data_IF_177352761336
#
_entry.id   IF_177352761336
#
_cell.length_a   1.000
_cell.length_b   1.000
_cell.length_c   1.000
_cell.angle_alpha   90.00
_cell.angle_beta   90.00
_cell.angle_gamma   90.00
#
_symmetry.space_group_name_H-M   'P 1'
#
loop_
_entity.id
_entity.type
_entity.pdbx_description
1 polymer ?
#
# COMPACT_ATOMS: atom_id res chain seq x y z
N UNK A 1 25.38 0.82 0.32
CA UNK A 1 23.79 0.87 0.17
C UNK A 1 23.03 -0.55 -0.62
N UNK A 2 22.57 -0.99 0.11
CA UNK A 2 21.76 -2.40 0.28
C UNK A 2 20.64 -2.49 -1.12
N UNK A 3 21.05 -3.17 -1.81
CA UNK A 3 19.89 -3.36 -3.20
C UNK A 3 18.32 -3.73 -2.85
N UNK A 4 18.04 -4.25 -1.92
CA UNK A 4 16.84 -4.21 -1.40
C UNK A 4 15.82 -3.19 -0.79
N UNK A 5 16.53 -2.37 -0.96
CA UNK A 5 15.95 -1.40 -0.09
C UNK A 5 15.37 -0.63 -1.29
N UNK A 6 15.45 -0.82 -2.62
CA UNK A 6 14.38 -0.17 -3.62
C UNK A 6 13.47 -0.97 -4.20
N UNK A 7 13.81 -2.11 -3.75
CA UNK A 7 12.62 -3.22 -4.23
C UNK A 7 11.56 -3.08 -2.94
N UNK A 8 11.44 -2.67 -1.64
CA UNK A 8 10.91 -2.23 -0.56
C UNK A 8 9.83 -0.64 -0.91
N UNK A 9 10.46 -0.13 -2.38
CA UNK A 9 9.76 1.15 -2.22
C UNK A 9 8.74 0.51 -2.99
N UNK A 10 8.00 -0.57 -4.04
CA UNK A 10 6.64 -0.92 -4.11
C UNK A 10 6.10 -1.50 -2.91
N UNK A 11 5.74 -0.37 -1.72
CA UNK A 11 4.82 -0.95 -0.74
C UNK A 11 3.96 -1.64 -1.53
N UNK A 12 2.83 -2.70 -0.05
CA UNK A 12 2.44 -3.24 -0.16
C UNK A 12 0.63 -2.98 -0.63
N UNK A 13 0.38 -1.75 -0.21
CA UNK A 13 -0.24 -0.78 -0.98
C UNK A 13 -0.28 -0.36 -2.11
N UNK A 14 0.55 -0.15 -2.67
CA UNK A 14 0.60 -0.02 -4.32
C UNK A 14 0.41 -1.14 -5.17
N UNK A 15 1.28 -2.44 -4.66
CA UNK A 15 1.14 -3.84 -5.12
C UNK A 15 -0.57 -4.14 -5.03
N UNK A 16 -1.24 -3.40 -4.40
CA UNK A 16 -2.75 -3.54 -4.22
C UNK A 16 -3.48 -2.85 -4.92
N UNK A 17 -3.33 -1.49 -5.27
CA UNK A 17 -3.67 -0.46 -6.08
C UNK A 17 -3.80 -0.85 -7.61
N UNK A 18 -2.12 -1.34 -7.80
CA UNK A 18 -1.92 -1.58 -8.83
C UNK A 18 -2.88 -3.28 -9.79
N UNK A 19 -2.92 -4.16 -8.69
CA UNK A 19 -4.04 -5.28 -8.63
C UNK A 19 -5.18 -4.91 -8.64
N UNK A 20 -5.88 -4.20 -8.43
CA UNK A 20 -7.37 -3.64 -8.50
C UNK A 20 -7.05 -3.03 -10.33
N UNK A 21 -6.30 -1.88 -9.91
CA UNK A 21 -6.15 -1.06 -11.28
C UNK A 21 -6.01 -2.04 -12.67
N UNK A 22 -5.50 -3.35 -12.72
CA UNK A 22 -5.23 -4.35 -13.68
C UNK A 22 -7.04 -5.23 -13.62
N UNK A 23 -7.35 -5.11 -12.78
CA UNK A 23 -8.67 -5.69 -12.77
C UNK A 23 -10.18 -5.13 -13.12
N UNK A 24 -9.36 -3.74 -13.00
CA UNK A 24 -10.39 -2.90 -13.70
C UNK A 24 -11.52 -2.43 -12.46
N UNK A 25 -11.28 -2.84 -11.38
CA UNK A 25 -13.03 -3.08 -10.10
C UNK A 25 -12.13 -2.04 -9.15
N UNK A 26 -13.35 -1.34 -8.47
CA UNK A 26 -13.08 -0.32 -7.24
C UNK A 26 -11.99 0.51 -7.47
N UNK A 27 -11.34 0.67 -8.77
CA UNK A 27 -9.91 1.52 -8.69
C UNK A 27 -10.23 2.88 -8.20
N UNK A 28 -11.21 3.92 -8.28
CA UNK A 28 -11.72 5.00 -7.96
C UNK A 28 -11.69 4.86 -6.68
N UNK A 29 -12.05 4.37 -6.20
CA UNK A 29 -12.44 4.26 -4.31
C UNK A 29 -11.22 3.89 -4.31
N UNK A 30 -10.59 2.56 -4.50
CA UNK A 30 -9.31 2.08 -3.70
C UNK A 30 -8.41 3.52 -3.95
N UNK A 31 -8.16 4.29 -5.25
CA UNK A 31 -6.89 5.21 -5.24
C UNK A 31 -8.03 6.53 -3.84
N UNK A 32 -8.96 6.31 -3.99
CA UNK A 32 -9.49 7.53 -3.21
C UNK A 32 -9.12 7.63 -1.73
N UNK A 33 -9.52 6.49 -1.01
CA UNK A 33 -8.87 5.47 0.12
C UNK A 33 -7.93 5.81 0.19
N UNK A 34 -6.75 5.35 -0.17
CA UNK A 34 -5.02 5.49 -0.38
C UNK A 34 -5.18 6.94 -0.06
N UNK A 35 -5.31 7.83 -1.52
CA UNK A 35 -4.77 9.46 -1.27
C UNK A 35 -5.32 10.14 -0.03
N UNK A 36 -6.44 9.63 0.50
CA UNK A 36 -7.20 10.40 1.73
C UNK A 36 -6.87 9.61 3.00
N UNK A 37 -6.33 8.43 2.97
CA UNK A 37 -5.34 7.89 4.26
C UNK A 37 -4.11 8.78 4.05
N UNK A 38 -3.58 8.74 3.02
CA UNK A 38 -1.88 10.07 3.06
C UNK A 38 -2.23 10.73 3.45
N UNK A 39 -3.21 11.70 2.89
CA UNK A 39 -3.39 12.90 3.23
C UNK A 39 -3.94 13.00 5.06
N UNK A 40 -4.38 12.09 5.18
CA UNK A 40 -4.73 12.71 6.86
C UNK A 40 -3.09 12.16 7.84
N UNK A 41 -2.74 11.26 7.00
CA UNK A 41 -0.89 10.84 8.00
C UNK A 41 -0.45 12.20 7.67
N UNK A 42 0.09 12.86 6.47
CA UNK A 42 0.32 13.82 6.49
C UNK A 42 0.23 15.30 6.97
N UNK A 43 -0.75 15.06 7.28
CA UNK A 43 -1.76 16.52 7.78
C UNK A 43 -1.26 15.80 9.39
N UNK A 44 -1.60 14.94 10.04
CA UNK A 44 -1.01 14.46 10.92
C UNK A 44 0.53 14.85 11.45
N UNK A 45 1.40 14.45 10.51
CA UNK A 45 3.02 14.60 10.68
C UNK A 45 2.95 15.84 11.01
N UNK A 46 2.87 16.98 9.81
CA UNK A 46 3.04 18.44 9.54
C UNK A 46 2.79 19.23 11.11
N UNK A 47 1.48 18.72 11.68
CA UNK A 47 0.86 19.21 13.00
C UNK A 47 1.69 18.63 13.68
N UNK A 48 2.60 17.86 13.79
CA UNK A 48 3.77 17.82 14.89
C UNK A 48 3.48 16.08 15.77
N UNK A 49 2.28 15.52 15.22
CA UNK A 49 1.90 14.07 15.71
C UNK A 49 3.00 13.48 15.93
N UNK A 50 4.18 13.24 14.91
CA UNK A 50 5.91 12.30 15.03
C UNK A 50 5.93 12.22 16.34
N UNK A 51 5.57 13.09 17.62
CA UNK A 51 6.27 13.15 18.92
C UNK A 51 5.42 12.41 19.61
N UNK A 52 4.37 12.31 19.35
CA UNK A 52 3.10 11.67 20.14
C UNK A 52 3.18 10.07 19.26
N UNK A 53 3.43 9.75 18.56
CA UNK A 53 3.24 8.69 17.56
C UNK A 53 4.69 7.61 18.55
N UNK A 54 5.69 8.91 18.61
CA UNK A 54 6.80 8.17 19.87
C UNK A 54 6.64 8.12 20.81
N UNK A 55 5.36 8.23 21.51
CA UNK A 55 5.23 8.37 23.11
C UNK A 55 4.27 6.94 23.16
N UNK A 56 4.12 6.24 22.25
CA UNK A 56 3.01 5.09 22.45
C UNK A 56 3.66 4.01 21.82
N UNK A 57 4.97 2.87 22.02
CA UNK A 57 5.16 2.58 21.19
C UNK A 57 4.36 1.22 21.24
N UNK A 58 2.81 0.85 21.74
CA UNK A 58 2.10 -0.07 21.78
C UNK A 58 1.66 -0.50 20.45
N UNK A 59 1.49 1.24 19.76
CA UNK A 59 1.29 1.39 18.56
C UNK A 59 1.87 1.23 17.90
N UNK A 60 3.12 1.27 17.25
CA UNK A 60 3.90 0.23 17.08
C UNK A 60 4.19 -0.91 16.64
N UNK A 61 4.00 -1.87 18.16
CA UNK A 61 4.09 -3.00 18.24
C UNK A 61 2.91 -3.72 17.60
N UNK A 62 1.72 -3.14 17.87
CA UNK A 62 0.49 -3.23 17.40
C UNK A 62 0.61 -3.76 15.88
N UNK A 63 0.44 -2.69 15.01
CA UNK A 63 1.10 -2.25 13.93
C UNK A 63 1.69 -3.40 12.82
N UNK A 64 3.08 -3.84 13.69
CA UNK A 64 4.22 -4.45 13.06
C UNK A 64 3.14 -5.65 13.17
N UNK A 65 3.01 -6.71 13.93
CA UNK A 65 2.85 -7.92 14.27
C UNK A 65 1.66 -7.47 13.77
N UNK A 66 0.40 -7.04 13.98
CA UNK A 66 -0.80 -7.18 13.19
C UNK A 66 -0.39 -6.68 11.37
N UNK A 67 0.33 -6.03 10.62
CA UNK A 67 0.89 -5.99 9.63
C UNK A 67 1.35 -7.12 8.66
N UNK A 68 2.54 -7.85 9.80
CA UNK A 68 3.04 -8.94 9.50
C UNK A 68 2.31 -10.42 9.29
N UNK A 69 1.35 -10.09 10.41
CA UNK A 69 0.23 -11.58 9.78
C UNK A 69 -0.78 -11.43 8.93
N UNK A 70 -0.96 -9.80 8.71
CA UNK A 70 -2.20 -9.55 7.72
C UNK A 70 -1.56 -9.98 6.05
N UNK A 71 -0.06 -8.91 6.01
CA UNK A 71 0.79 -9.60 4.64
C UNK A 71 1.17 -10.59 4.59
N UNK A 72 1.45 -11.87 5.28
CA UNK A 72 1.52 -13.62 5.12
C UNK A 72 0.19 -14.11 5.13
N UNK A 73 -0.55 -13.68 5.59
CA UNK A 73 -2.30 -14.09 4.98
C UNK A 73 -2.22 -13.51 3.58
N UNK A 74 -2.40 -12.39 3.41
CA UNK A 74 -2.25 -12.06 1.66
C UNK A 74 -1.54 -12.63 1.01
N UNK A 75 -0.35 -12.95 1.46
CA UNK A 75 0.98 -13.65 0.52
C UNK A 75 0.39 -14.81 0.06
N UNK A 76 0.18 -15.52 1.21
CA UNK A 76 -0.63 -17.06 1.30
C UNK A 76 -1.63 -16.71 -0.22
N UNK A 77 -2.74 -16.62 0.66
CA UNK A 77 -3.89 -15.93 -0.53
C UNK A 77 -3.22 -16.01 -2.15
N UNK A 78 -2.09 -15.02 -2.25
CA UNK A 78 -1.99 -15.09 -3.79
C UNK A 78 -0.80 -15.85 -4.26
N UNK A 79 -0.06 -16.52 -3.45
CA UNK A 79 0.62 -17.62 -3.85
C UNK A 79 -0.73 -18.64 -4.13
N UNK A 80 -1.73 -19.50 -3.86
CA UNK A 80 -2.74 -19.98 -3.96
C UNK A 80 -3.34 -19.14 -5.18
N UNK A 81 -3.68 -18.33 -5.47
CA UNK A 81 -4.26 -17.90 -6.30
C UNK A 81 -3.08 -18.20 -7.77
N UNK A 82 -1.89 -18.19 -7.62
CA UNK A 82 -0.66 -18.44 -8.66
C UNK A 82 -0.81 -19.54 -9.00
N UNK A 83 -1.19 -20.75 -8.05
CA UNK A 83 -0.89 -21.83 -8.35
C UNK A 83 -2.02 -23.08 -8.71
N UNK A 84 -3.20 -22.30 -7.99
CA UNK A 84 -4.45 -22.91 -8.17
C UNK A 84 -5.17 -22.53 -9.14
N UNK A 85 -5.22 -21.23 -10.08
CA UNK A 85 -6.23 -20.64 -10.62
C UNK A 85 -5.84 -20.60 -11.82
N UNK A 86 -6.23 -21.68 -13.25
CA UNK A 86 -6.02 -21.66 -14.49
C UNK A 86 -6.53 -20.63 -15.45
N UNK A 87 -7.48 -19.59 -14.68
CA UNK A 87 -8.07 -18.73 -15.43
C UNK A 87 -7.54 -17.25 -15.13
N UNK A 88 -7.43 -16.87 -16.52
CA UNK A 88 -7.48 -15.31 -16.46
C UNK A 88 -7.77 -14.21 -15.88
N UNK A 89 -7.59 -13.08 -16.10
CA UNK A 89 -8.56 -11.94 -15.07
C UNK A 89 -9.61 -12.21 -14.99
N UNK A 90 -10.53 -12.74 -16.12
CA UNK A 90 -12.15 -13.09 -16.30
C UNK A 90 -12.47 -13.89 -15.32
N UNK A 91 -11.93 -14.82 -14.80
CA UNK A 91 -12.33 -15.82 -13.83
C UNK A 91 -12.34 -14.74 -12.34
N UNK A 92 -11.50 -14.57 -12.24
CA UNK A 92 -11.05 -13.51 -10.94
C UNK A 92 -12.17 -12.38 -10.80
N UNK A 93 -12.48 -12.12 -11.90
CA UNK A 93 -13.55 -10.97 -12.01
C UNK A 93 -14.87 -11.04 -11.34
N UNK A 94 -15.42 -13.02 -11.89
CA UNK A 94 -16.68 -13.35 -11.31
C UNK A 94 -16.38 -13.44 -9.71
N UNK A 95 -15.46 -14.05 -9.25
CA UNK A 95 -15.72 -13.61 -7.45
C UNK A 95 -15.67 -12.35 -7.44
N UNK A 96 -17.24 -11.79 -6.79
CA UNK A 96 -17.60 -11.00 -6.19
C UNK A 96 -16.91 -10.57 -4.77
N UNK A 97 -15.35 -9.70 -5.02
CA UNK A 97 -15.14 -9.30 -4.12
C UNK A 97 -16.01 -7.89 -3.60
N UNK A 98 -16.67 -8.10 -2.40
CA UNK A 98 -17.53 -6.70 -2.14
C UNK A 98 -16.89 -5.51 -1.93
N UNK A 99 -17.89 -4.51 -2.39
CA UNK A 99 -16.63 -3.22 -2.33
C UNK A 99 -16.17 -2.94 -0.58
N UNK A 100 -17.09 -3.22 -0.03
CA UNK A 100 -16.53 -3.23 1.47
C UNK A 100 -15.60 -3.95 1.59
N UNK A 101 -15.02 -5.26 1.46
CA UNK A 101 -14.07 -6.13 1.57
C UNK A 101 -12.94 -5.33 0.56
N UNK A 102 -12.95 -5.06 -0.70
CA UNK A 102 -12.00 -3.79 -0.93
C UNK A 102 -11.52 -2.92 -0.07
N UNK A 103 -12.02 -1.84 0.57
CA UNK A 103 -11.93 -1.21 0.72
C UNK A 103 -11.63 -1.39 2.55
N UNK A 104 -11.92 -2.65 3.24
CA UNK A 104 -11.49 -2.66 4.01
C UNK A 104 -9.96 -3.25 4.38
N UNK A 105 -9.71 -3.99 3.03
CA UNK A 105 -7.99 -4.34 2.45
C UNK A 105 -7.55 -3.38 2.23
N UNK A 106 -7.81 -2.22 1.87
CA UNK A 106 -7.08 -1.04 0.97
C UNK A 106 -6.78 -0.21 3.16
N UNK A 107 -7.50 -0.18 3.57
CA UNK A 107 -7.44 0.26 5.05
C UNK A 107 -6.39 -0.43 5.42
N UNK A 108 -6.53 -1.77 5.78
CA UNK A 108 -4.98 -2.60 6.53
C UNK A 108 -4.32 -2.73 5.79
N UNK A 109 -3.84 -1.94 4.66
CA UNK A 109 -2.62 -2.14 3.92
C UNK A 109 -1.44 -0.67 4.13
N UNK A 110 -2.93 0.60 4.40
CA UNK A 110 -2.56 1.54 5.09
C UNK A 110 -2.17 1.75 6.63
N UNK A 111 -3.11 1.15 7.48
CA UNK A 111 -3.04 1.49 8.89
C UNK A 111 -2.45 0.27 9.39
N UNK A 112 -2.56 -0.51 8.80
CA UNK A 112 -1.34 -1.86 9.72
C UNK A 112 -0.10 -2.23 9.59
N UNK A 113 0.56 -0.83 8.57
CA UNK A 113 1.82 -0.91 8.18
C UNK A 113 2.86 0.18 9.03
N UNK A 114 3.52 -0.49 9.84
CA UNK A 114 4.25 0.80 9.89
C UNK A 114 5.22 1.80 10.18
N UNK A 115 5.50 1.11 8.73
CA UNK A 115 6.62 1.96 7.60
C UNK A 115 5.42 3.58 6.93
N UNK A 116 4.77 3.35 7.29
CA UNK A 116 3.50 4.67 6.42
C UNK A 116 3.68 5.46 7.64
N UNK A 117 3.83 4.94 9.14
CA UNK A 117 3.77 5.76 10.42
C UNK A 117 5.11 6.75 9.84
N UNK A 118 6.38 5.86 10.11
CA UNK A 118 7.57 6.26 9.84
C UNK A 118 7.62 7.21 8.69
N UNK A 119 7.22 7.10 7.35
CA UNK A 119 7.77 7.54 6.21
C UNK A 119 6.66 8.88 6.05
N UNK A 120 5.39 8.52 6.67
CA UNK A 120 4.39 9.69 6.29
C UNK A 120 4.45 10.77 7.42
N UNK A 121 4.22 9.78 8.97
CA UNK A 121 4.05 10.99 10.10
C UNK A 121 5.47 11.43 10.63
N UNK A 122 6.24 10.73 10.77
CA UNK A 122 7.88 11.35 11.85
C UNK A 122 8.22 11.82 10.11
N UNK A 123 8.79 10.96 9.00
CA UNK A 123 10.12 12.00 8.65
C UNK A 123 9.19 13.10 7.83
N UNK A 124 7.92 13.22 6.93
CA UNK A 124 7.37 14.05 6.23
C UNK A 124 7.35 15.25 7.76
N UNK A 125 6.87 14.73 8.53
CA UNK A 125 6.81 16.02 9.40
C UNK A 125 7.62 16.20 10.44
N UNK A 126 8.65 16.05 10.27
CA UNK A 126 10.33 15.93 10.53
C UNK A 126 10.79 16.96 9.13
N UNK A 127 10.10 16.69 8.09
CA UNK A 127 10.55 17.99 6.65
C UNK A 127 10.17 18.83 6.65
N UNK A 128 9.15 18.86 7.02
CA UNK A 128 8.00 19.95 6.66
C UNK A 128 8.61 21.46 7.55
N UNK A 129 9.61 21.18 8.66
CA UNK A 129 10.11 22.06 9.65
C UNK A 129 10.71 22.88 9.26
N UNK A 130 11.32 22.36 8.42
CA UNK A 130 12.43 23.19 7.27
C UNK A 130 11.90 24.09 6.50
N UNK A 131 10.58 23.83 6.05
CA UNK A 131 9.77 24.58 4.80
C UNK A 131 8.81 25.99 6.05
N UNK A 132 8.85 26.26 7.27
CA UNK A 132 8.38 27.18 8.06
C UNK A 132 8.84 28.52 7.33
N UNK A 133 7.96 29.44 7.56
CA UNK A 133 6.24 29.42 7.88
C UNK A 133 5.12 28.78 7.16
N UNK A 134 6.01 28.28 5.75
CA UNK A 134 4.80 27.48 4.43
C UNK A 134 5.02 25.85 4.75
N UNK A 135 4.88 25.50 6.14
CA UNK A 135 4.26 24.15 6.41
C UNK A 135 3.36 24.07 5.72
N UNK A 136 2.29 24.62 5.88
CA UNK A 136 0.67 24.31 5.07
C UNK A 136 1.07 23.98 3.55
N UNK A 137 1.80 24.84 2.77
CA UNK A 137 2.07 24.75 1.64
C UNK A 137 2.82 23.17 1.26
N UNK A 138 3.35 22.95 1.76
CA UNK A 138 4.51 21.94 1.86
C UNK A 138 3.10 20.54 1.89
N UNK A 139 2.65 20.59 3.29
CA UNK A 139 1.49 19.86 3.08
C UNK A 139 0.46 19.45 2.14
N UNK A 140 0.13 20.71 1.96
CA UNK A 140 -0.66 20.69 0.22
C UNK A 140 -0.09 20.20 -0.82
N UNK A 141 1.19 20.64 -0.90
CA UNK A 141 1.91 19.94 -2.35
C UNK A 141 1.75 18.45 -2.39
N UNK A 142 2.39 17.85 -0.48
CA UNK A 142 2.78 16.38 -0.81
C UNK A 142 1.26 15.86 -0.61
N UNK A 143 -0.21 16.46 -0.10
CA UNK A 143 -0.96 15.51 -0.65
C UNK A 143 -1.58 15.50 -1.51
N UNK A 144 -1.55 16.64 -2.79
CA UNK A 144 -1.82 16.48 -4.24
C UNK A 144 -1.07 15.55 -5.18
N UNK A 145 0.54 15.28 -4.28
CA UNK A 145 1.42 14.74 -4.86
C UNK A 145 1.02 13.17 -4.77
N UNK A 146 0.75 12.92 -3.31
CA UNK A 146 -0.66 11.65 -3.02
C UNK A 146 -1.40 11.41 -4.06
N UNK A 147 -1.98 12.27 -4.06
CA UNK A 147 -3.29 11.75 -4.95
C UNK A 147 -3.27 11.58 -6.47
N UNK A 148 -2.17 12.72 -7.54
CA UNK A 148 -1.69 12.11 -8.50
C UNK A 148 -1.22 10.91 -8.44
N UNK A 149 -0.17 10.46 -7.62
CA UNK A 149 0.46 9.19 -7.75
C UNK A 149 -0.51 8.03 -7.41
N UNK A 150 -1.62 8.03 -6.27
CA UNK A 150 -2.46 6.68 -6.31
C UNK A 150 -3.52 6.73 -7.72
N UNK A 151 -3.91 7.87 -8.08
CA UNK A 151 -4.80 7.92 -9.10
C UNK A 151 -4.05 7.41 -10.98
N UNK A 152 -3.04 7.99 -10.35
CA UNK A 152 -1.77 7.48 -12.22
C UNK A 152 -1.48 5.94 -12.08
N UNK A 153 -1.55 5.57 -10.70
CA UNK A 153 -0.70 4.23 -10.79
C UNK A 153 -2.14 3.27 -10.91
N UNK A 154 -3.44 3.63 -10.40
CA UNK A 154 -4.50 2.93 -10.20
C UNK A 154 -5.05 3.09 -12.23
N UNK A 155 -4.89 3.99 -12.40
CA UNK A 155 -5.68 3.96 -13.93
C UNK A 155 -4.19 3.71 -14.62
N UNK A 156 -3.53 4.12 -14.43
CA UNK A 156 -2.18 3.88 -15.35
C UNK A 156 -2.03 2.17 -15.50
N UNK A 157 -2.48 1.68 -13.91
CA UNK A 157 -2.13 -0.24 -14.29
C UNK A 157 -3.29 -0.12 -15.72
N UNK A 158 -4.47 -0.27 -15.99
CA UNK A 158 -5.79 -0.07 -16.41
C UNK A 158 -5.37 -0.41 -18.32
N UNK A 159 -4.15 0.35 -18.81
CA UNK A 159 -3.36 0.29 -19.54
C UNK A 159 -2.65 -0.75 -19.80
N UNK A 160 -2.25 -1.63 -18.82
CA UNK A 160 -1.17 -2.66 -18.31
C UNK A 160 -2.42 -3.80 -18.93
N UNK A 161 -3.71 -4.17 -18.27
CA UNK A 161 -4.65 -5.37 -18.18
C UNK A 161 -4.47 -5.93 -19.49
N UNK A 162 -4.61 -5.63 -21.33
CA UNK A 162 -4.40 -6.60 -22.22
C UNK A 162 -3.15 -7.58 -21.77
N UNK A 163 -1.89 -7.42 -21.25
CA UNK A 163 -1.05 -8.09 -20.85
C UNK A 163 -1.28 -9.17 -20.20
N UNK A 164 -2.05 -8.82 -18.97
CA UNK A 164 -2.47 -9.21 -17.67
C UNK A 164 -3.46 -10.56 -17.94
N UNK A 165 -4.37 -10.53 -19.19
CA UNK A 165 -5.26 -10.84 -19.90
C UNK A 165 -4.92 -12.31 -20.27
N UNK A 166 -3.29 -12.57 -19.94
CA UNK A 166 -2.59 -13.68 -20.44
C UNK A 166 -2.59 -15.03 -19.13
N UNK A 167 -3.11 -16.01 -18.62
CA UNK A 167 -2.76 -16.87 -17.73
C UNK A 167 -1.48 -16.71 -17.01
N UNK A 168 -0.31 -17.24 -17.91
CA UNK A 168 0.70 -16.74 -17.45
C UNK A 168 1.57 -15.77 -16.96
N UNK A 169 0.63 -14.30 -17.17
CA UNK A 169 1.42 -13.21 -17.07
C UNK A 169 0.75 -13.07 -15.54
N UNK A 170 -0.69 -13.12 -15.47
CA UNK A 170 -1.11 -13.29 -14.20
C UNK A 170 -0.63 -13.61 -12.82
N UNK A 171 -0.30 -15.27 -13.30
CA UNK A 171 0.13 -16.17 -12.52
C UNK A 171 1.78 -15.80 -11.85
N UNK A 172 2.41 -15.18 -12.86
CA UNK A 172 4.02 -14.45 -12.80
C UNK A 172 3.81 -13.22 -12.00
N UNK A 173 2.96 -12.52 -12.03
CA UNK A 173 2.09 -11.52 -11.34
C UNK A 173 2.07 -11.50 -9.85
N UNK A 174 1.04 -12.53 -9.40
CA UNK A 174 1.03 -13.02 -8.55
C UNK A 174 1.35 -14.08 -7.22
N UNK A 175 2.39 -14.34 -8.31
CA UNK A 175 3.44 -15.00 -7.41
C UNK A 175 4.84 -13.53 -7.08
N UNK A 176 4.56 -12.92 -7.64
CA UNK A 176 5.68 -11.86 -7.67
C UNK A 176 4.99 -11.20 -6.31
N UNK A 177 3.83 -10.73 -5.86
CA UNK A 177 2.84 -9.94 -5.45
C UNK A 177 3.14 -11.02 -3.89
N UNK A 178 3.13 -12.28 -3.98
CA UNK A 178 3.05 -13.13 -3.21
C UNK A 178 4.55 -12.94 -2.34
N UNK A 179 5.49 -12.46 -3.41
CA UNK A 179 7.13 -12.31 -2.43
C UNK A 179 7.27 -11.30 -1.96
N UNK A 180 7.03 -10.23 -2.46
CA UNK A 180 6.88 -8.84 -2.41
C UNK A 180 6.11 -8.69 -0.79
N UNK A 181 4.94 -8.82 -0.83
CA UNK A 181 4.19 -9.45 0.48
C UNK A 181 4.74 -10.01 1.79
N UNK A 182 5.52 -11.09 1.58
CA UNK A 182 5.93 -12.15 2.25
C UNK A 182 7.69 -11.29 2.68
N UNK A 183 8.09 -10.50 1.62
CA UNK A 183 9.16 -10.30 1.82
C UNK A 183 9.06 -8.79 3.40
N UNK A 184 8.05 -8.32 2.69
CA UNK A 184 7.94 -7.35 3.79
C UNK A 184 7.27 -7.58 4.97
N UNK A 185 6.68 -8.21 5.57
CA UNK A 185 6.22 -9.27 6.52
C UNK A 185 7.29 -9.56 7.26
N UNK A 186 8.06 -10.13 6.77
CA UNK A 186 9.31 -10.95 7.29
C UNK A 186 10.74 -9.73 7.27
N UNK A 187 10.20 -8.69 7.17
CA UNK A 187 10.88 -7.16 7.18
C UNK A 187 10.45 -6.27 8.59
N UNK A 188 9.40 -6.52 9.22
CA UNK A 188 8.58 -6.30 9.74
C UNK A 188 8.65 -6.80 11.03
N UNK A 189 9.19 -8.39 11.26
CA UNK A 189 9.48 -9.43 12.26
C UNK A 189 10.84 -9.42 12.54
N UNK A 190 12.07 -9.16 11.38
CA UNK A 190 13.12 -9.35 11.72
C UNK A 190 14.12 -8.25 11.80
N UNK A 191 12.71 -6.53 12.17
CA UNK A 191 14.00 -5.12 11.93
C UNK A 191 13.64 -5.27 14.07
N UNK A 192 13.46 -6.03 15.38
CA UNK A 192 13.98 -6.27 16.41
C UNK A 192 15.09 -5.76 17.02
#
# INVERSE_FOLDING_TARGET
>A
MRPYRLILAIGSQNAFVLKQGLKKRHVFIVCLVCAVSDGILISLGVAGFGTVVKQFPTIEIVARYGGAAFLTIYALLNFKSAFTETHALEAEAETESSLFTTVAICLAFTWLNPHVYLDTVILLGSVSTQYHPQQFQFALGAVIASFVFFFSLGFGARVLAPVFENPKAWKVFEFLVGIIMLALALSLVSNV
#
